data_IF_077858840132
#
_entry.id   IF_077858840132
#
_cell.length_a   1.000
_cell.length_b   1.000
_cell.length_c   1.000
_cell.angle_alpha   90.00
_cell.angle_beta   90.00
_cell.angle_gamma   90.00
#
_symmetry.space_group_name_H-M   'P 1'
#
loop_
_entity.id
_entity.type
_entity.pdbx_description
1 polymer ?
#
# COMPACT_ATOMS: atom_id res chain seq x y z
N UNK A 1 -20.39 -8.74 0.38
CA UNK A 1 -19.46 -9.16 1.45
C UNK A 1 -19.37 -7.94 2.80
N UNK A 2 -19.46 -8.71 4.00
CA UNK A 2 -19.47 -8.06 4.86
C UNK A 2 -18.51 -9.03 6.63
N UNK A 3 -18.70 -9.75 6.13
CA UNK A 3 -17.45 -10.68 6.77
C UNK A 3 -16.23 -11.12 6.45
N UNK A 4 -15.29 -11.54 6.75
CA UNK A 4 -14.08 -12.28 6.17
C UNK A 4 -14.59 -13.61 5.77
N UNK A 5 -15.08 -14.05 6.48
CA UNK A 5 -15.39 -15.77 5.59
C UNK A 5 -16.26 -15.44 3.92
N UNK A 6 -17.22 -14.55 3.83
CA UNK A 6 -17.87 -14.35 3.09
C UNK A 6 -16.78 -13.60 1.75
N UNK A 7 -15.78 -12.85 2.35
CA UNK A 7 -15.00 -12.10 1.58
C UNK A 7 -13.89 -13.20 0.81
N UNK A 8 -13.07 -14.57 1.80
CA UNK A 8 -12.56 -15.33 1.25
C UNK A 8 -13.39 -16.40 0.39
N UNK A 9 -14.77 -16.34 0.70
CA UNK A 9 -15.98 -16.82 -0.61
C UNK A 9 -16.06 -16.27 -1.47
N UNK A 10 -15.94 -15.69 -2.04
CA UNK A 10 -15.79 -14.37 -3.14
C UNK A 10 -14.33 -14.55 -3.84
N UNK A 11 -13.40 -14.68 -2.79
CA UNK A 11 -12.42 -14.42 -4.18
C UNK A 11 -12.00 -15.82 -4.99
N UNK A 12 -12.19 -17.16 -3.83
CA UNK A 12 -12.44 -18.40 -4.63
C UNK A 12 -13.72 -18.71 -5.91
N UNK A 13 -14.76 -18.01 -5.48
CA UNK A 13 -15.67 -17.60 -6.82
C UNK A 13 -14.65 -16.94 -8.07
N UNK A 14 -14.60 -15.82 -7.19
CA UNK A 14 -13.48 -15.24 -8.20
C UNK A 14 -12.28 -15.94 -9.02
N UNK A 15 -11.57 -16.48 -8.47
CA UNK A 15 -11.06 -17.24 -8.99
C UNK A 15 -11.23 -19.27 -9.52
N UNK A 16 -12.77 -19.29 -9.77
CA UNK A 16 -13.04 -20.39 -10.29
C UNK A 16 -14.09 -19.79 -11.76
N UNK A 17 -14.31 -18.12 -11.20
CA UNK A 17 -14.51 -17.62 -12.88
C UNK A 17 -13.41 -17.04 -13.54
N UNK A 18 -12.04 -16.99 -13.17
CA UNK A 18 -11.68 -16.76 -13.95
C UNK A 18 -11.09 -17.17 -15.24
N UNK A 19 -11.55 -16.70 -16.41
CA UNK A 19 -11.51 -16.95 -18.03
C UNK A 19 -12.95 -17.74 -18.56
N UNK A 20 -14.15 -16.90 -17.62
CA UNK A 20 -15.13 -16.53 -17.99
C UNK A 20 -14.93 -16.18 -19.81
N UNK A 21 -15.97 -16.83 -20.45
CA UNK A 21 -16.41 -15.99 -21.75
C UNK A 21 -16.68 -14.17 -22.28
N UNK A 22 -16.13 -13.64 -22.71
CA UNK A 22 -16.68 -12.42 -22.91
C UNK A 22 -17.96 -12.63 -23.06
N UNK A 23 -18.95 -11.93 -22.47
CA UNK A 23 -20.48 -11.51 -22.48
C UNK A 23 -21.46 -12.65 -22.07
N UNK A 24 -20.67 -13.67 -21.28
CA UNK A 24 -21.25 -15.03 -20.45
C UNK A 24 -21.67 -14.24 -19.60
N UNK A 25 -22.90 -14.90 -18.31
CA UNK A 25 -23.15 -15.16 -17.10
C UNK A 25 -21.91 -14.88 -15.98
N UNK A 26 -21.19 -16.01 -16.45
CA UNK A 26 -19.80 -15.58 -15.34
C UNK A 26 -18.92 -14.74 -15.19
N UNK A 27 -18.93 -13.84 -16.40
CA UNK A 27 -18.35 -12.66 -16.87
C UNK A 27 -19.10 -11.73 -15.50
N UNK A 28 -20.12 -11.21 -16.00
CA UNK A 28 -20.98 -10.82 -15.01
C UNK A 28 -21.18 -10.64 -13.69
N UNK A 29 -21.31 -11.92 -13.61
CA UNK A 29 -21.02 -12.51 -12.00
C UNK A 29 -19.37 -12.23 -11.10
N UNK A 30 -18.29 -12.19 -12.09
CA UNK A 30 -17.45 -11.71 -11.74
C UNK A 30 -17.10 -10.63 -11.94
N UNK A 31 -17.50 -9.81 -12.58
CA UNK A 31 -17.25 -8.37 -12.31
C UNK A 31 -18.33 -7.90 -11.12
N UNK A 32 -19.24 -8.05 -10.62
CA UNK A 32 -19.41 -7.38 -9.71
C UNK A 32 -19.44 -8.37 -8.44
N UNK A 33 -18.79 -9.35 -8.24
CA UNK A 33 -17.41 -10.09 -6.81
C UNK A 33 -16.65 -9.28 -6.82
N UNK A 34 -16.04 -8.94 -7.78
CA UNK A 34 -14.64 -7.99 -7.81
C UNK A 34 -14.98 -6.89 -7.41
N UNK A 35 -16.17 -6.08 -7.77
CA UNK A 35 -16.63 -4.47 -7.25
C UNK A 35 -17.08 -5.02 -5.89
N UNK A 36 -17.44 -5.83 -5.60
CA UNK A 36 -17.88 -5.81 -3.98
C UNK A 36 -16.64 -6.37 -3.10
N UNK A 37 -15.40 -6.88 -3.79
CA UNK A 37 -14.53 -7.22 -2.99
C UNK A 37 -13.51 -5.85 -3.31
N UNK A 38 -13.57 -5.49 -4.18
CA UNK A 38 -12.76 -3.71 -4.17
C UNK A 38 -13.54 -3.20 -3.07
N UNK A 39 -14.54 -2.83 -2.76
CA UNK A 39 -15.22 -2.37 -1.55
C UNK A 39 -14.98 -2.56 -0.13
N UNK A 40 -14.91 -4.03 -0.40
CA UNK A 40 -15.09 -5.00 1.20
C UNK A 40 -13.27 -3.85 1.45
N UNK A 41 -12.41 -4.36 0.83
CA UNK A 41 -10.84 -3.95 0.86
C UNK A 41 -10.49 -2.89 0.72
N UNK A 42 -11.31 -1.36 0.71
CA UNK A 42 -11.30 -0.72 0.85
C UNK A 42 -11.41 -0.09 2.15
N UNK A 43 -12.63 -0.87 2.45
CA UNK A 43 -12.90 -0.13 4.48
C UNK A 43 -12.00 -0.88 5.44
N UNK A 44 -11.47 -2.11 5.19
CA UNK A 44 -11.31 -3.01 6.05
C UNK A 44 -9.18 -3.16 5.66
N UNK A 45 -8.81 -3.38 4.07
CA UNK A 45 -7.91 -3.13 4.05
C UNK A 45 -7.20 -2.12 3.50
N UNK A 46 -7.57 -0.78 4.19
CA UNK A 46 -6.51 0.50 3.18
C UNK A 46 -5.04 0.30 2.86
N UNK A 47 -4.68 1.01 1.73
CA UNK A 47 -3.63 0.96 1.15
C UNK A 47 -2.97 2.45 2.37
N UNK A 48 -2.40 1.76 3.14
CA UNK A 48 -1.35 2.45 4.20
C UNK A 48 -0.30 2.86 3.34
N UNK A 49 -0.10 4.62 3.69
CA UNK A 49 1.10 4.79 2.79
C UNK A 49 2.00 4.14 3.85
N UNK A 50 2.53 3.61 3.11
CA UNK A 50 4.27 3.02 3.95
C UNK A 50 4.54 4.30 4.23
N UNK A 51 5.21 3.84 5.65
CA UNK A 51 5.67 4.88 6.34
C UNK A 51 6.64 5.58 5.80
N UNK A 52 6.95 6.92 5.61
CA UNK A 52 7.73 7.30 4.75
C UNK A 52 9.32 7.59 5.38
N UNK A 53 9.21 7.22 6.82
CA UNK A 53 10.55 6.88 7.63
C UNK A 53 11.25 5.81 7.26
N UNK A 54 9.80 4.91 7.17
CA UNK A 54 10.10 3.43 6.83
C UNK A 54 10.81 2.95 5.77
N UNK A 55 10.65 3.96 4.66
CA UNK A 55 10.66 3.77 2.95
C UNK A 55 12.24 4.17 3.15
N UNK A 56 12.38 5.30 3.96
CA UNK A 56 14.11 6.17 3.88
C UNK A 56 14.99 5.31 4.34
N UNK A 57 14.61 4.85 5.48
CA UNK A 57 15.54 3.61 6.24
C UNK A 57 16.07 2.73 5.56
N UNK A 58 14.47 1.93 4.60
CA UNK A 58 15.01 0.62 3.70
C UNK A 58 15.87 1.55 2.77
N UNK A 59 15.65 1.94 1.94
CA UNK A 59 16.54 2.80 1.04
C UNK A 59 17.97 3.00 1.51
N UNK A 60 18.14 3.23 2.75
CA UNK A 60 19.38 4.02 3.70
C UNK A 60 20.25 2.16 3.29
N UNK A 61 19.45 1.07 3.85
CA UNK A 61 19.93 -0.19 3.95
C UNK A 61 20.66 -0.45 2.52
N UNK A 62 19.61 -0.28 1.76
CA UNK A 62 20.25 -0.96 0.13
C UNK A 62 21.32 -0.84 -0.39
N UNK A 63 21.52 0.74 0.05
CA UNK A 63 22.50 1.58 -0.92
C UNK A 63 23.62 1.65 -0.23
N UNK A 64 23.54 1.46 1.31
CA UNK A 64 24.65 1.34 2.39
C UNK A 64 24.64 2.70 2.77
N UNK A 65 23.79 3.93 2.68
CA UNK A 65 23.92 4.96 3.35
C UNK A 65 23.82 5.34 4.79
N UNK A 66 24.40 6.53 5.09
CA UNK A 66 24.62 6.56 6.52
C UNK A 66 23.84 8.24 6.82
N UNK A 67 23.31 8.09 7.78
CA UNK A 67 22.69 9.82 7.98
C UNK A 67 23.25 10.74 7.97
N UNK A 68 24.41 10.57 7.50
CA UNK A 68 25.35 11.97 6.78
C UNK A 68 25.00 12.14 5.43
N UNK A 69 24.96 11.20 4.87
CA UNK A 69 24.52 11.29 3.73
C UNK A 69 23.34 11.38 3.29
N UNK A 70 22.43 11.75 3.89
CA UNK A 70 21.02 12.63 4.15
C UNK A 70 20.94 13.99 4.11
N UNK A 71 22.14 14.47 4.22
CA UNK A 71 22.35 15.92 5.13
C UNK A 71 22.44 16.98 3.15
N UNK A 72 22.61 15.85 2.21
CA UNK A 72 22.14 16.91 1.03
C UNK A 72 20.86 17.25 0.47
N UNK A 73 20.21 16.14 1.16
CA UNK A 73 18.91 16.45 0.68
C UNK A 73 17.71 16.87 2.24
N UNK A 74 18.31 16.66 3.03
CA UNK A 74 17.55 17.38 4.64
C UNK A 74 18.49 18.51 4.93
N UNK A 75 19.34 18.79 4.29
CA UNK A 75 19.76 20.01 4.93
C UNK A 75 21.08 20.12 5.78
N UNK A 76 20.54 19.88 7.00
CA UNK A 76 21.56 19.46 8.15
C UNK A 76 21.42 18.38 9.17
N UNK A 77 22.37 17.65 10.37
CA UNK A 77 22.34 16.71 10.89
C UNK A 77 21.20 16.37 12.00
N UNK A 78 20.88 17.79 12.07
CA UNK A 78 19.86 17.87 12.93
C UNK A 78 18.77 17.68 12.46
N UNK A 79 18.22 18.74 11.23
CA UNK A 79 17.28 18.47 10.31
C UNK A 79 16.80 16.60 10.07
N UNK A 80 17.94 15.65 9.57
CA UNK A 80 18.30 14.82 9.11
C UNK A 80 17.96 13.51 10.49
N UNK A 81 18.21 13.67 11.62
CA UNK A 81 17.84 13.09 12.92
C UNK A 81 16.54 13.46 13.30
N UNK A 82 16.38 14.62 13.41
CA UNK A 82 14.80 15.06 13.79
C UNK A 82 13.78 14.58 12.57
N UNK A 83 13.83 14.52 11.52
CA UNK A 83 12.96 13.29 10.48
C UNK A 83 12.94 12.19 11.00
N UNK A 84 13.95 11.33 11.11
CA UNK A 84 14.20 10.18 11.31
C UNK A 84 13.82 9.26 12.89
N UNK A 85 13.63 10.64 13.15
CA UNK A 85 12.81 10.16 14.73
C UNK A 85 11.94 10.88 15.06
N UNK A 86 10.66 11.55 13.91
CA UNK A 86 9.23 11.92 13.55
C UNK A 86 9.38 12.86 14.65
N UNK A 87 10.50 13.69 14.75
CA UNK A 87 10.14 14.83 15.51
C UNK A 87 9.90 16.59 14.30
N UNK A 88 9.80 15.72 13.30
CA UNK A 88 9.52 16.86 12.11
C UNK A 88 9.51 16.32 10.88
N UNK A 89 8.02 16.61 10.28
CA UNK A 89 7.24 16.35 9.50
C UNK A 89 8.21 16.65 8.20
N UNK A 90 8.02 15.24 6.89
CA UNK A 90 8.48 15.33 6.02
C UNK A 90 7.86 16.75 4.56
N UNK A 91 8.39 17.40 4.35
CA UNK A 91 7.59 18.54 3.18
C UNK A 91 8.58 18.53 2.09
N UNK A 92 7.65 19.03 1.22
CA UNK A 92 8.61 19.54 -0.19
C UNK A 92 9.63 20.54 -0.07
N UNK A 93 8.88 22.12 0.54
CA UNK A 93 8.97 22.90 1.16
C UNK A 93 10.52 23.43 1.87
N UNK A 94 10.96 21.95 2.14
CA UNK A 94 11.95 21.96 3.06
C UNK A 94 13.05 22.41 3.02
#
# INVERSE_FOLDING_TARGET
IKTVSEYDAALTRIEALMGAEPGSVGEDELELLALLVEKYEQEHFPIDLQDPIGAINFRMEQEGLSRKDLIQYLGSQSKVSEVLNYKRPLSLSM
#
